data_IF_038066466880
#
_entry.id   IF_038066466880
#
_cell.length_a   1.000
_cell.length_b   1.000
_cell.length_c   1.000
_cell.angle_alpha   90.00
_cell.angle_beta   90.00
_cell.angle_gamma   90.00
#
_symmetry.space_group_name_H-M   'P 1'
#
loop_
_entity.id
_entity.type
_entity.pdbx_description
1 polymer ?
#
# COMPACT_ATOMS: atom_id res chain seq x y z
N UNK A 1 -5.85 -18.79 11.78
CA UNK A 1 -6.33 -17.70 10.77
C UNK A 1 -6.89 -16.31 10.80
N UNK A 2 -5.79 -15.13 9.64
CA UNK A 2 -6.57 -14.24 9.88
C UNK A 2 -7.61 -14.20 8.42
N UNK A 3 -8.76 -13.24 8.71
CA UNK A 3 -9.28 -12.96 7.55
C UNK A 3 -9.45 -11.70 6.99
N UNK A 4 -8.99 -11.48 6.60
CA UNK A 4 -8.92 -10.53 5.70
C UNK A 4 -10.48 -9.81 4.62
N UNK A 5 -11.26 -9.39 4.86
CA UNK A 5 -12.61 -8.85 3.94
C UNK A 5 -12.06 -8.05 2.35
N UNK A 6 -12.64 -8.63 1.41
CA UNK A 6 -12.68 -7.53 0.20
C UNK A 6 -13.87 -6.70 -0.15
N UNK A 7 -13.97 -6.02 -0.57
CA UNK A 7 -15.25 -5.39 -1.02
C UNK A 7 -15.26 -5.01 -2.23
N UNK A 8 -16.48 -4.44 -3.35
CA UNK A 8 -16.60 -4.26 -3.95
C UNK A 8 -17.68 -2.80 -3.82
N UNK A 9 -17.06 -1.42 -3.95
CA UNK A 9 -18.03 -0.78 -3.32
C UNK A 9 -18.27 -0.56 -1.93
N UNK A 10 -19.57 -0.81 -1.49
CA UNK A 10 -19.72 -1.28 -0.20
C UNK A 10 -20.38 -2.59 -0.14
N UNK A 11 -20.22 -3.41 -1.06
CA UNK A 11 -20.89 -4.97 -0.70
C UNK A 11 -19.25 -6.05 -0.69
N UNK A 12 -19.92 -6.73 0.60
CA UNK A 12 -18.67 -7.68 1.00
C UNK A 12 -18.72 -8.61 -0.29
N UNK A 13 -17.76 -8.86 -1.29
CA UNK A 13 -17.57 -9.65 -2.33
C UNK A 13 -16.70 -11.42 -2.06
N UNK A 14 -15.52 -11.12 -1.11
CA UNK A 14 -14.83 -11.82 -1.06
C UNK A 14 -13.84 -12.03 -0.04
N UNK A 15 -13.58 -12.68 0.74
CA UNK A 15 -12.42 -12.97 2.16
C UNK A 15 -11.01 -13.48 1.82
N UNK A 16 -9.90 -12.71 1.85
CA UNK A 16 -8.44 -13.51 1.95
C UNK A 16 -8.29 -14.07 3.00
N UNK A 17 -7.73 -15.23 3.08
CA UNK A 17 -7.61 -15.91 4.24
C UNK A 17 -6.02 -16.15 4.55
N UNK A 18 -5.42 -15.57 5.63
CA UNK A 18 -3.99 -16.34 5.99
C UNK A 18 -3.84 -17.34 6.99
N UNK A 19 -3.51 -18.43 6.83
CA UNK A 19 -3.09 -19.23 8.12
C UNK A 19 -1.67 -19.23 8.42
N UNK A 20 -1.80 -18.91 9.81
CA UNK A 20 -0.50 -18.50 10.69
C UNK A 20 0.10 -19.65 10.59
N UNK A 21 -0.47 -20.39 10.78
CA UNK A 21 1.00 -22.19 10.94
C UNK A 21 1.56 -21.96 9.93
N UNK A 22 1.51 -21.86 8.37
CA UNK A 22 2.12 -22.46 7.55
C UNK A 22 2.25 -20.99 6.27
N UNK A 23 2.01 -20.03 6.75
CA UNK A 23 2.10 -18.71 5.56
C UNK A 23 1.26 -18.84 4.42
N UNK A 24 0.53 -19.58 4.38
CA UNK A 24 -0.43 -19.98 2.87
C UNK A 24 -1.61 -19.22 3.05
N UNK A 25 -2.24 -18.46 2.24
CA UNK A 25 -3.00 -17.91 1.83
C UNK A 25 -4.03 -18.69 0.63
N UNK A 26 -5.15 -18.07 1.09
CA UNK A 26 -6.94 -18.61 0.45
C UNK A 26 -7.47 -17.78 0.34
N UNK A 27 -7.91 -17.07 -0.82
CA UNK A 27 -9.32 -16.36 -1.34
C UNK A 27 -10.78 -17.30 -0.77
N UNK A 28 -11.61 -16.33 -1.12
CA UNK A 28 -13.21 -17.20 -0.73
C UNK A 28 -13.85 -15.91 -1.57
N UNK A 29 -14.85 -16.11 -2.36
CA UNK A 29 -15.75 -15.39 -2.86
C UNK A 29 -14.67 -14.80 -4.42
N UNK A 30 -15.40 -14.39 -4.97
CA UNK A 30 -14.72 -13.05 -6.31
C UNK A 30 -13.90 -11.89 -5.62
N UNK A 31 -12.64 -12.32 -5.10
CA UNK A 31 -11.69 -11.58 -5.14
C UNK A 31 -11.17 -10.80 -6.53
N UNK A 32 -11.03 -10.97 -7.98
CA UNK A 32 -10.37 -10.66 -8.79
C UNK A 32 -11.39 -9.04 -8.88
N UNK A 33 -12.59 -8.88 -9.13
CA UNK A 33 -13.77 -8.20 -8.42
C UNK A 33 -14.11 -7.24 -7.60
N UNK A 34 -13.07 -7.47 -6.47
CA UNK A 34 -12.86 -6.39 -5.27
C UNK A 34 -11.71 -5.27 -5.49
N UNK A 35 -12.27 -4.00 -4.89
CA UNK A 35 -11.11 -3.25 -4.95
C UNK A 35 -9.78 -3.56 -4.03
N UNK A 36 -9.50 -2.37 -3.79
CA UNK A 36 -8.26 -2.40 -3.05
C UNK A 36 -8.41 -3.25 -1.36
N UNK A 37 -7.47 -3.79 -0.39
CA UNK A 37 -8.01 -3.76 0.90
C UNK A 37 -7.90 -2.51 1.68
N UNK A 38 -8.74 -2.03 2.18
CA UNK A 38 -9.60 -1.23 3.03
C UNK A 38 -9.94 0.24 2.12
N UNK A 39 -10.07 -0.19 0.83
CA UNK A 39 -10.40 0.95 -0.20
C UNK A 39 -11.92 1.69 0.55
N UNK A 40 -12.93 0.76 0.87
CA UNK A 40 -14.19 1.42 1.80
C UNK A 40 -14.48 2.11 2.27
N UNK A 41 -12.96 2.08 3.66
CA UNK A 41 -13.26 3.33 4.53
C UNK A 41 -12.28 4.35 3.66
N UNK A 42 -11.52 4.55 3.09
CA UNK A 42 -11.28 5.83 2.39
C UNK A 42 -11.65 6.40 1.46
N UNK A 43 -12.94 6.34 1.49
CA UNK A 43 -13.14 7.16 0.39
C UNK A 43 -13.69 8.62 -0.01
N UNK A 44 -13.04 9.11 1.05
CA UNK A 44 -13.33 10.31 1.73
C UNK A 44 -12.13 11.25 0.61
N UNK A 45 -11.23 10.87 0.16
CA UNK A 45 -10.90 11.45 -0.42
C UNK A 45 -9.81 12.04 1.43
N UNK A 46 -8.60 12.88 0.22
CA UNK A 46 -7.34 13.80 1.56
C UNK A 46 -6.02 13.91 1.14
N UNK A 47 -5.75 14.38 2.05
CA UNK A 47 -4.02 14.89 1.42
C UNK A 47 -3.51 13.94 1.20
N UNK A 48 -3.29 12.69 2.36
CA UNK A 48 -2.18 11.68 1.72
C UNK A 48 -2.93 9.91 1.92
N UNK A 49 -2.73 9.74 1.69
CA UNK A 49 -2.89 7.78 1.32
C UNK A 49 -1.81 7.04 1.34
N UNK A 50 -1.91 5.63 1.75
CA UNK A 50 -0.89 4.81 1.69
C UNK A 50 -0.78 4.00 1.32
N UNK A 51 0.17 3.19 -0.32
CA UNK A 51 -0.23 2.20 -0.59
C UNK A 51 0.76 0.98 0.18
N UNK A 52 0.37 0.09 0.53
CA UNK A 52 1.13 -1.26 0.85
C UNK A 52 0.92 -2.72 -0.05
N UNK A 53 1.82 -3.27 0.34
CA UNK A 53 2.02 -5.01 -0.31
C UNK A 53 1.10 -5.63 -0.15
N UNK A 54 0.63 -6.05 1.69
CA UNK A 54 0.21 -6.72 2.04
C UNK A 54 -1.09 -6.13 3.04
N UNK A 55 -1.83 -6.89 3.44
CA UNK A 55 -2.74 -6.36 4.42
C UNK A 55 -2.31 -5.71 5.29
N UNK A 56 -1.37 -7.03 6.35
CA UNK A 56 -0.83 -6.61 7.86
C UNK A 56 -0.36 -5.26 8.04
N UNK A 57 0.74 -5.22 6.71
CA UNK A 57 1.12 -3.79 6.29
C UNK A 57 0.46 -2.61 6.66
N UNK A 58 -0.93 -2.76 5.92
CA UNK A 58 -1.60 -1.42 5.75
C UNK A 58 -2.04 -0.99 6.96
N UNK A 59 -2.81 -2.16 8.38
CA UNK A 59 -3.18 -2.04 9.63
C UNK A 59 -1.75 -1.80 10.26
N UNK A 60 -0.52 -1.70 10.16
CA UNK A 60 0.85 -1.97 10.57
C UNK A 60 0.79 -0.30 10.14
N UNK A 61 0.87 0.04 8.89
CA UNK A 61 1.36 1.69 8.61
C UNK A 61 -0.11 2.84 8.98
N UNK A 62 -1.00 2.29 8.94
CA UNK A 62 -1.94 3.02 9.82
C UNK A 62 -1.84 3.08 11.19
N UNK A 63 -1.80 2.16 11.76
CA UNK A 63 -1.09 2.23 13.45
C UNK A 63 -0.12 3.38 13.51
N UNK A 64 0.92 2.82 13.01
CA UNK A 64 2.25 3.68 13.11
C UNK A 64 2.26 5.20 12.88
N UNK A 65 1.20 5.27 11.95
CA UNK A 65 1.34 7.04 11.76
C UNK A 65 -0.04 7.51 12.57
N UNK A 66 0.01 6.63 13.82
CA UNK A 66 -0.99 7.84 14.69
C UNK A 66 -3.10 7.49 14.41
N UNK A 67 -3.04 6.45 13.61
CA UNK A 67 -4.70 6.41 12.84
C UNK A 67 -4.91 7.95 11.78
N UNK A 68 -4.17 8.24 11.60
CA UNK A 68 -4.30 9.52 11.02
C UNK A 68 -4.81 9.74 9.10
N UNK A 69 -3.72 8.75 8.40
CA UNK A 69 -3.48 8.88 6.85
C UNK A 69 -4.22 7.55 6.93
N UNK A 70 -4.77 7.61 5.66
CA UNK A 70 -5.90 6.31 4.94
C UNK A 70 -4.54 5.40 4.51
N UNK A 71 -4.93 4.58 4.68
CA UNK A 71 -3.79 3.16 4.07
C UNK A 71 -4.95 2.31 3.60
N UNK A 72 -4.37 1.61 2.02
CA UNK A 72 -4.77 0.36 1.34
C UNK A 72 -3.98 -0.67 0.95
N UNK A 73 -4.28 -1.64 0.73
CA UNK A 73 -3.09 -2.66 0.14
C UNK A 73 -3.54 -3.11 -1.27
N UNK A 74 -2.88 -3.47 -1.58
CA UNK A 74 -2.67 -4.24 -3.38
C UNK A 74 -3.31 -5.86 -2.78
N UNK A 75 -3.98 -6.38 -3.96
CA UNK A 75 -4.19 -8.10 -3.44
C UNK A 75 -3.27 -8.90 -3.37
N UNK A 76 -2.61 -8.82 -4.36
CA UNK A 76 -1.89 -10.03 -4.67
C UNK A 76 -0.06 -9.85 -5.05
N UNK A 77 0.26 -8.89 -3.98
CA UNK A 77 1.63 -8.51 -4.26
C UNK A 77 2.49 -8.05 -5.35
N UNK A 78 3.54 -7.88 -5.07
CA UNK A 78 4.48 -6.93 -5.95
C UNK A 78 4.00 -6.99 -7.85
N UNK A 79 4.42 -8.57 -7.77
CA UNK A 79 3.72 -8.83 -9.52
C UNK A 79 2.85 -8.21 -9.72
N UNK A 80 1.60 -7.98 -8.97
CA UNK A 80 0.65 -7.58 -9.64
C UNK A 80 -0.07 -6.38 -9.63
N UNK A 81 0.87 -5.39 -8.88
CA UNK A 81 1.04 -4.08 -8.09
C UNK A 81 -0.08 -3.19 -9.31
N UNK A 82 1.06 -2.80 -10.67
CA UNK A 82 0.46 -2.06 -11.54
C UNK A 82 -0.75 -2.47 -12.19
N UNK A 83 -1.47 -3.84 -12.02
CA UNK A 83 -2.81 -4.14 -12.61
C UNK A 83 -3.53 -3.97 -11.31
N UNK A 84 -3.96 -4.08 -10.32
CA UNK A 84 -4.55 -3.51 -9.30
C UNK A 84 -4.63 -2.07 -9.19
N UNK A 85 -3.22 -0.97 -9.18
CA UNK A 85 -3.45 -0.01 -9.21
C UNK A 85 -4.15 0.19 -10.49
N UNK A 86 -4.01 0.44 -11.14
CA UNK A 86 -4.55 0.48 -12.54
C UNK A 86 -5.96 0.60 -12.95
N UNK A 87 -6.78 -0.51 -12.44
CA UNK A 87 -7.71 -0.64 -11.98
C UNK A 87 -8.81 0.40 -11.09
N UNK A 88 -8.03 0.61 -10.34
CA UNK A 88 -8.25 1.91 -8.99
C UNK A 88 -7.72 3.23 -9.15
N UNK A 89 -7.06 3.76 -10.36
CA UNK A 89 -6.47 5.13 -10.76
C UNK A 89 -7.50 6.49 -10.08
N UNK A 90 -8.96 5.88 -10.43
CA UNK A 90 -9.87 7.16 -10.27
C UNK A 90 -9.81 7.17 -9.14
N UNK A 91 -10.07 6.16 -8.01
CA UNK A 91 -10.36 6.29 -6.52
C UNK A 91 -8.96 7.18 -5.98
N UNK A 92 -8.01 7.04 -6.29
CA UNK A 92 -6.63 8.06 -5.71
C UNK A 92 -6.86 8.90 -6.84
N UNK A 93 -7.62 9.57 -7.38
CA UNK A 93 -8.01 11.03 -8.00
C UNK A 93 -8.38 11.77 -6.56
N UNK A 94 -8.95 11.50 -5.48
CA UNK A 94 -9.79 12.05 -4.40
C UNK A 94 -8.19 12.33 -3.46
N UNK A 95 -7.16 11.46 -3.40
CA UNK A 95 -6.24 12.04 -2.70
C UNK A 95 -4.99 13.36 -3.57
N UNK A 96 -4.75 14.24 -2.17
CA UNK A 96 -3.04 14.52 -2.92
C UNK A 96 -1.96 14.05 -3.31
N UNK A 97 -1.59 13.60 -2.11
CA UNK A 97 -0.32 12.76 -2.42
C UNK A 97 -0.48 11.17 -2.00
N UNK A 98 0.09 10.43 -2.71
CA UNK A 98 0.24 8.83 -2.78
C UNK A 98 1.57 8.50 -1.92
N UNK A 99 1.67 7.85 -0.92
CA UNK A 99 2.54 7.50 -0.53
C UNK A 99 2.57 5.60 -1.06
N UNK A 100 4.05 5.60 -1.37
CA UNK A 100 3.86 4.22 -1.59
C UNK A 100 5.22 3.38 -0.70
N UNK A 101 4.82 2.50 -0.37
CA UNK A 101 5.16 1.60 0.92
C UNK A 101 5.24 0.21 0.91
N UNK A 102 6.21 -0.43 0.21
CA UNK A 102 6.18 -1.65 -0.34
C UNK A 102 7.28 -2.58 0.26
N UNK A 103 7.22 -3.45 0.29
CA UNK A 103 8.55 -4.18 0.97
C UNK A 103 9.88 -3.85 0.53
N UNK A 104 10.92 -3.54 1.87
CA UNK A 104 12.13 -3.41 1.14
C UNK A 104 12.92 -4.34 0.65
N UNK A 105 12.71 -5.22 0.16
CA UNK A 105 13.12 -6.32 -1.46
C UNK A 105 13.18 -5.80 -2.58
N UNK A 106 14.13 -6.59 -3.62
CA UNK A 106 14.39 -5.84 -4.73
C UNK A 106 12.43 -6.12 -5.54
N UNK A 107 12.08 -7.31 -5.37
CA UNK A 107 10.42 -6.99 -6.38
C UNK A 107 9.87 -5.88 -5.55
N UNK A 108 9.61 -5.91 -4.40
CA UNK A 108 9.09 -4.82 -3.37
C UNK A 108 9.20 -3.16 -3.95
N UNK A 109 10.89 -3.12 -4.08
CA UNK A 109 11.83 -1.30 -4.79
C UNK A 109 11.05 -1.51 -6.56
N UNK A 110 10.96 -2.75 -7.26
CA UNK A 110 11.17 -2.36 -8.80
C UNK A 110 9.53 -2.22 -9.10
N UNK A 111 8.41 -2.83 -7.95
CA UNK A 111 7.35 -2.43 -7.49
C UNK A 111 6.66 -1.09 -7.76
N UNK A 112 7.24 -0.54 -6.77
CA UNK A 112 7.18 0.91 -6.27
C UNK A 112 7.55 1.97 -7.14
N UNK A 113 8.78 1.77 -8.15
CA UNK A 113 9.10 2.53 -9.00
C UNK A 113 8.46 2.65 -10.38
N UNK A 114 7.48 1.04 -10.47
CA UNK A 114 6.32 0.92 -11.85
C UNK A 114 5.10 1.53 -11.65
N UNK A 115 4.66 1.22 -10.03
CA UNK A 115 3.13 1.86 -9.49
C UNK A 115 3.57 3.41 -9.79
N UNK A 116 4.54 3.65 -8.82
CA UNK A 116 4.85 5.54 -9.01
C UNK A 116 4.42 6.01 -10.06
N UNK A 117 4.90 5.36 -11.20
CA UNK A 117 4.85 5.95 -12.98
C UNK A 117 3.36 5.93 -13.43
N UNK A 118 2.53 5.13 -12.77
CA UNK A 118 1.39 5.46 -13.29
C UNK A 118 0.59 6.52 -12.84
N UNK A 119 0.95 7.32 -12.12
CA UNK A 119 0.47 8.71 -11.44
C UNK A 119 1.10 9.93 -11.99
N UNK A 120 0.37 10.91 -12.16
CA UNK A 120 1.15 12.45 -12.49
C UNK A 120 2.10 12.89 -12.10
N UNK A 121 2.56 13.67 -11.89
CA UNK A 121 4.19 14.15 -11.72
C UNK A 121 3.86 14.53 -9.89
N UNK A 122 4.71 14.35 -9.84
CA UNK A 122 5.08 14.65 -8.28
C UNK A 122 3.72 14.75 -7.20
N UNK A 123 3.16 13.22 -7.80
CA UNK A 123 1.84 12.95 -6.82
C UNK A 123 2.24 12.00 -6.29
N UNK A 124 2.71 10.74 -6.47
CA UNK A 124 3.25 9.28 -5.84
C UNK A 124 5.02 9.80 -5.25
N UNK A 125 4.68 9.41 -4.16
CA UNK A 125 6.07 9.30 -3.14
C UNK A 125 6.83 7.51 -3.05
N UNK A 126 7.82 7.69 -3.33
CA UNK A 126 8.07 5.94 -2.72
C UNK A 126 8.44 6.38 -1.05
N UNK A 127 8.51 5.65 -0.22
CA UNK A 127 8.89 5.33 1.22
C UNK A 127 9.86 4.52 1.33
N UNK A 128 11.19 4.90 1.63
CA UNK A 128 12.32 3.55 1.62
C UNK A 128 12.08 3.61 3.27
N UNK A 129 11.87 1.94 4.11
CA UNK A 129 12.31 1.37 5.05
C UNK A 129 13.60 1.88 5.34
N UNK A 130 14.16 1.56 6.71
CA UNK A 130 14.87 1.86 7.27
C UNK A 130 15.93 0.22 7.26
N UNK A 131 17.44 0.04 6.65
CA UNK A 131 18.04 -1.07 6.59
C UNK A 131 17.32 -2.35 7.89
N UNK A 132 17.24 -3.43 7.70
CA UNK A 132 16.93 -4.65 8.59
C UNK A 132 15.39 -4.80 8.87
N UNK A 133 14.65 -3.45 8.44
CA UNK A 133 13.12 -3.61 8.01
C UNK A 133 12.71 -4.38 6.65
N UNK A 134 11.69 -5.23 6.41
CA UNK A 134 11.27 -5.63 5.41
C UNK A 134 10.34 -4.98 5.36
N UNK A 135 9.01 -4.64 6.12
CA UNK A 135 7.72 -4.03 5.73
C UNK A 135 7.65 -3.67 6.84
N UNK A 136 6.29 -2.65 6.54
CA UNK A 136 5.82 -1.66 8.02
C UNK A 136 5.18 -2.89 9.48
N UNK A 137 4.92 -3.62 9.08
CA UNK A 137 4.43 -4.59 10.00
C UNK A 137 5.48 -5.17 11.11
N UNK A 138 7.27 -4.85 10.80
CA UNK A 138 8.45 -5.52 11.09
C UNK A 138 8.71 -4.41 12.11
N UNK A 139 8.32 -3.24 11.44
CA UNK A 139 8.50 -2.00 12.14
C UNK A 139 7.80 -1.51 13.39
N UNK A 140 6.09 -2.08 13.11
CA UNK A 140 4.90 -2.23 14.10
C UNK A 140 5.44 -2.91 15.44
N UNK A 141 5.68 -4.10 14.81
CA UNK A 141 6.67 -5.20 16.04
C UNK A 141 7.29 -4.97 16.67
N UNK A 142 8.47 -4.09 16.38
CA UNK A 142 9.68 -3.39 17.46
C UNK A 142 8.94 -2.07 17.37
N UNK A 143 8.03 -1.58 17.67
CA UNK A 143 7.25 -0.10 17.99
C UNK A 143 8.06 1.15 17.78
N UNK A 144 8.46 0.91 16.28
CA UNK A 144 9.42 2.03 15.83
C UNK A 144 8.14 3.07 14.99
N UNK A 145 7.51 3.62 15.88
CA UNK A 145 6.70 4.74 15.36
C UNK A 145 7.09 5.97 14.81
N UNK A 146 8.29 6.18 15.67
CA UNK A 146 9.14 7.81 15.16
C UNK A 146 9.95 7.42 14.01
N UNK A 147 10.45 6.16 13.79
CA UNK A 147 11.12 5.62 12.39
C UNK A 147 10.40 5.99 11.27
N UNK A 148 8.99 5.39 11.68
CA UNK A 148 8.14 5.16 10.38
C UNK A 148 7.80 6.77 10.17
N UNK A 149 7.13 7.46 10.89
CA UNK A 149 6.66 8.73 10.42
C UNK A 149 7.82 9.54 9.70
N UNK A 150 8.98 9.54 10.06
CA UNK A 150 10.25 10.19 9.72
C UNK A 150 10.21 9.82 8.53
N UNK A 151 10.20 8.53 7.66
CA UNK A 151 10.04 7.79 6.66
C UNK A 151 9.26 7.67 6.05
N UNK A 152 8.08 7.94 6.44
CA UNK A 152 6.58 9.11 5.97
C UNK A 152 6.92 10.16 4.86
N UNK A 153 7.51 10.83 6.25
CA UNK A 153 7.90 12.51 5.82
C UNK A 153 8.71 12.41 4.94
N UNK A 154 9.82 11.72 4.77
CA UNK A 154 11.01 11.73 3.28
C UNK A 154 11.21 10.97 2.46
N UNK A 155 9.53 9.97 2.46
CA UNK A 155 9.50 9.77 1.05
C UNK A 155 9.54 10.51 -0.11
N UNK A 156 10.25 10.14 -1.39
CA UNK A 156 10.32 10.89 -2.34
C UNK A 156 9.46 10.75 -3.97
N UNK A 157 9.53 11.43 -4.32
CA UNK A 157 8.92 11.38 -5.69
C UNK A 157 9.90 10.90 -6.74
N UNK A 158 9.21 9.96 -7.65
CA UNK A 158 10.70 9.38 -8.69
C UNK A 158 10.13 10.43 -10.22
N UNK A 159 11.08 10.75 -10.42
CA UNK A 159 11.92 11.77 -11.44
C UNK A 159 11.50 9.88 -12.91
N UNK A 160 10.57 10.63 -13.26
CA UNK A 160 10.88 9.60 -14.73
C UNK A 160 11.93 10.13 -15.81
N UNK A 161 12.94 8.62 -15.92
CA UNK A 161 13.88 8.58 -16.93
C UNK A 161 14.01 10.13 -17.99
N UNK A 162 15.04 10.73 -18.43
CA UNK A 162 14.99 11.87 -18.79
C UNK A 162 14.60 12.96 -18.73
N UNK A 163 13.79 13.79 -17.72
CA UNK A 163 13.34 14.80 -17.08
C UNK A 163 14.72 15.30 -16.26
N UNK A 164 15.34 16.08 -16.87
CA UNK A 164 16.43 16.84 -15.89
C UNK A 164 15.66 18.01 -15.25
N UNK A 165 15.74 18.25 -14.44
CA UNK A 165 15.48 19.04 -13.66
C UNK A 165 16.18 20.22 -13.06
N UNK A 166 16.00 21.27 -14.20
CA UNK A 166 16.86 22.33 -13.97
C UNK A 166 16.62 23.30 -12.75
#
# INVERSE_FOLDING_TARGET
KHYYPYYKGNTLVAYKIRSINNKGFKSEGDIQDAGLFGQQVCNVGGKYITITEGECDALAAYELTGSKWPVVSIKNGAQSATKDIKKNLQFFDNFENIIICFDNDKPGRDAAKSVAGLFPPNKARIMNLPQGYKDANDMLMENKHKEFVDCFWQAKTVTPAGIIRT
#
